data_IF_987141066380
#
_entry.id   IF_987141066380
#
_cell.length_a   1.000
_cell.length_b   1.000
_cell.length_c   1.000
_cell.angle_alpha   90.00
_cell.angle_beta   90.00
_cell.angle_gamma   90.00
#
_symmetry.space_group_name_H-M   'P 1'
#
loop_
_entity.id
_entity.type
_entity.pdbx_description
1 polymer ?
#
# COMPACT_ATOMS: atom_id res chain seq x y z
N UNK A 1 -36.88 -10.57 29.99
CA UNK A 1 -35.58 -9.64 29.47
C UNK A 1 -34.77 -9.74 28.35
N UNK A 2 -34.70 -9.53 27.08
CA UNK A 2 -34.29 -9.57 26.21
C UNK A 2 -32.95 -8.67 26.12
N UNK A 3 -31.92 -9.42 26.11
CA UNK A 3 -30.37 -8.82 25.91
C UNK A 3 -29.85 -8.47 24.45
N UNK A 4 -29.96 -6.92 24.32
CA UNK A 4 -29.79 -6.50 23.13
C UNK A 4 -28.02 -7.08 23.20
N UNK A 5 -27.80 -7.90 21.89
CA UNK A 5 -26.12 -7.93 21.99
C UNK A 5 -25.66 -6.57 21.00
N UNK A 6 -24.81 -5.92 22.08
CA UNK A 6 -24.37 -4.52 21.24
C UNK A 6 -23.22 -4.90 20.60
N UNK A 7 -23.87 -3.98 18.83
CA UNK A 7 -23.12 -3.94 18.14
C UNK A 7 -21.57 -3.50 17.99
N UNK A 8 -20.72 -4.49 17.58
CA UNK A 8 -19.77 -4.47 17.65
C UNK A 8 -18.75 -3.36 17.14
N UNK A 9 -18.05 -2.22 18.18
CA UNK A 9 -17.50 -1.02 18.00
C UNK A 9 -16.30 -0.88 16.71
N UNK A 10 -16.30 -0.78 16.35
CA UNK A 10 -15.11 -0.90 14.71
C UNK A 10 -14.77 0.43 14.79
N UNK A 11 -13.02 0.31 15.24
CA UNK A 11 -12.33 1.23 14.67
C UNK A 11 -11.70 1.48 14.24
N UNK A 12 -10.30 1.87 13.38
CA UNK A 12 -9.60 2.40 12.38
C UNK A 12 -8.43 2.83 12.66
N UNK A 13 -7.36 2.19 12.94
CA UNK A 13 -5.86 2.42 13.33
C UNK A 13 -5.26 2.48 12.08
N UNK A 14 -4.58 3.52 11.77
CA UNK A 14 -3.94 3.80 10.43
C UNK A 14 -2.41 4.04 10.91
N UNK A 15 -0.85 3.45 10.18
CA UNK A 15 -0.08 3.64 10.26
C UNK A 15 0.74 4.24 8.77
N UNK A 16 1.56 5.36 8.81
CA UNK A 16 2.52 6.01 7.68
C UNK A 16 3.67 5.42 8.02
N UNK A 17 4.30 5.02 6.73
CA UNK A 17 5.37 5.01 6.26
C UNK A 17 5.87 5.43 4.75
N UNK A 18 7.31 5.56 4.68
CA UNK A 18 7.35 6.43 3.85
C UNK A 18 8.64 5.29 3.28
N UNK A 19 8.56 5.37 1.59
CA UNK A 19 9.87 4.90 0.83
C UNK A 19 9.86 5.74 -0.67
N UNK A 20 11.26 5.82 -1.11
CA UNK A 20 11.71 6.41 -2.30
C UNK A 20 11.53 5.31 -3.35
N UNK A 21 11.21 5.42 -4.63
CA UNK A 21 11.11 4.69 -5.72
C UNK A 21 11.35 5.43 -6.72
N UNK A 22 12.13 4.92 -8.14
CA UNK A 22 11.83 5.78 -9.22
C UNK A 22 10.94 4.31 -10.17
N UNK A 23 9.96 4.87 -11.08
CA UNK A 23 9.66 4.19 -12.08
C UNK A 23 9.21 4.73 -13.84
N UNK A 24 8.96 4.09 -14.72
CA UNK A 24 8.26 5.16 -15.31
C UNK A 24 6.96 4.62 -15.70
N UNK A 25 6.13 4.76 -16.32
CA UNK A 25 4.95 4.07 -17.51
C UNK A 25 5.04 4.01 -18.75
N UNK A 26 5.01 3.32 -19.54
CA UNK A 26 5.39 2.67 -20.65
C UNK A 26 4.53 1.42 -20.42
N UNK A 27 3.75 1.34 -22.32
CA UNK A 27 3.33 -0.10 -22.61
C UNK A 27 4.35 -0.19 -23.52
N UNK A 28 4.70 -1.18 -23.51
CA UNK A 28 5.80 -2.43 -24.41
C UNK A 28 4.77 -2.94 -25.54
N UNK A 29 4.10 -2.68 -25.80
CA UNK A 29 3.18 -2.93 -27.31
C UNK A 29 2.90 -2.03 -27.95
N UNK A 30 3.08 -0.66 -27.56
CA UNK A 30 3.13 0.39 -27.96
C UNK A 30 4.40 1.13 -28.71
N UNK A 31 4.28 1.87 -29.26
CA UNK A 31 5.53 2.74 -29.93
C UNK A 31 5.90 3.32 -29.30
N UNK A 32 7.25 4.20 -29.18
CA UNK A 32 7.41 4.89 -28.15
C UNK A 32 7.01 6.52 -28.66
N UNK A 33 6.37 6.77 -29.72
CA UNK A 33 5.06 7.95 -29.79
C UNK A 33 4.14 8.17 -29.01
N UNK A 34 3.22 6.98 -29.12
CA UNK A 34 2.32 6.51 -28.28
C UNK A 34 2.62 6.50 -26.84
N UNK A 35 3.52 5.96 -26.36
CA UNK A 35 4.36 6.41 -24.95
C UNK A 35 4.31 7.51 -24.51
N UNK A 36 5.13 8.52 -25.27
CA UNK A 36 5.33 9.73 -24.85
C UNK A 36 3.97 10.53 -25.16
N UNK A 37 3.07 10.70 -25.71
CA UNK A 37 1.80 10.85 -26.28
C UNK A 37 0.55 10.63 -24.67
N UNK A 38 0.90 9.83 -23.93
CA UNK A 38 -0.10 9.14 -23.42
C UNK A 38 0.27 9.28 -21.94
N UNK A 39 1.70 8.80 -22.02
CA UNK A 39 2.24 9.02 -20.33
C UNK A 39 3.48 10.97 -20.32
N UNK A 40 3.43 11.05 -21.47
CA UNK A 40 4.66 12.71 -20.60
C UNK A 40 5.74 11.97 -20.67
N UNK A 41 6.13 12.86 -19.39
CA UNK A 41 7.15 12.89 -18.27
C UNK A 41 7.49 11.37 -18.08
N UNK A 42 6.06 10.40 -17.42
CA UNK A 42 6.62 9.84 -16.93
C UNK A 42 6.73 8.31 -17.93
N UNK A 43 6.99 8.42 -19.25
CA UNK A 43 7.66 7.44 -19.83
C UNK A 43 9.43 7.63 -20.52
N UNK A 44 9.53 8.87 -19.93
CA UNK A 44 10.98 9.31 -19.82
C UNK A 44 12.09 8.01 -19.36
N UNK A 45 12.76 7.93 -20.68
CA UNK A 45 13.68 7.04 -20.78
C UNK A 45 14.42 6.54 -19.48
N UNK A 46 14.91 7.84 -18.55
CA UNK A 46 16.07 7.96 -17.91
C UNK A 46 15.45 7.86 -16.20
N UNK A 47 13.38 7.39 -16.13
CA UNK A 47 13.35 6.95 -15.20
C UNK A 47 13.14 8.73 -14.41
N UNK A 48 12.00 8.24 -13.49
CA UNK A 48 11.69 9.45 -12.35
C UNK A 48 11.31 9.15 -11.15
N UNK A 49 11.44 9.81 -9.84
CA UNK A 49 11.55 8.97 -8.67
C UNK A 49 10.48 9.83 -7.92
N UNK A 50 9.84 9.60 -7.28
CA UNK A 50 9.05 10.07 -6.00
C UNK A 50 9.48 9.67 -4.24
N UNK A 51 9.24 10.37 -3.74
CA UNK A 51 8.56 9.87 -2.33
C UNK A 51 7.14 9.67 -1.80
N UNK A 52 7.28 8.24 -1.65
CA UNK A 52 6.29 7.99 -1.75
C UNK A 52 5.38 7.80 0.10
N UNK A 53 3.93 8.11 0.26
CA UNK A 53 3.99 7.91 1.62
C UNK A 53 2.65 7.01 1.38
N UNK A 54 3.05 5.61 2.26
CA UNK A 54 2.25 4.91 2.76
C UNK A 54 1.49 4.76 4.13
N UNK A 55 -0.25 4.91 3.91
CA UNK A 55 -0.74 4.98 4.96
C UNK A 55 -1.76 3.67 4.84
N UNK A 56 -1.46 2.93 5.84
CA UNK A 56 -2.01 1.69 6.29
C UNK A 56 -3.07 1.12 7.27
N UNK A 57 -4.47 1.30 6.84
CA UNK A 57 -5.64 1.17 7.91
C UNK A 57 -5.85 -0.35 8.13
N UNK A 58 -6.14 -0.56 9.47
CA UNK A 58 -6.52 -1.76 9.95
C UNK A 58 -7.95 -1.06 10.65
N UNK A 59 -8.92 -2.12 10.32
CA UNK A 59 -10.27 -1.78 11.19
C UNK A 59 -10.65 -3.35 11.96
N UNK A 60 -11.03 -2.99 13.26
CA UNK A 60 -11.45 -4.25 14.02
C UNK A 60 -11.98 -3.30 15.26
N UNK A 61 -12.22 -4.36 16.37
CA UNK A 61 -12.38 -4.02 17.46
C UNK A 61 -11.79 -4.38 18.71
N UNK A 62 -11.62 -3.22 19.46
CA UNK A 62 -10.38 -3.34 20.56
C UNK A 62 -9.88 -4.73 21.17
N UNK A 63 -8.97 -4.82 20.99
CA UNK A 63 -8.83 -6.36 22.13
C UNK A 63 -9.08 -5.75 23.65
N UNK A 64 -10.14 -6.66 24.18
CA UNK A 64 -10.62 -6.33 25.94
C UNK A 64 -9.13 -6.48 26.65
N UNK A 65 -8.01 -7.14 26.17
CA UNK A 65 -6.77 -7.22 27.11
C UNK A 65 -5.76 -6.48 26.65
N UNK A 66 -5.87 -5.38 25.62
CA UNK A 66 -4.90 -4.95 25.24
C UNK A 66 -5.53 -3.23 25.18
N UNK A 67 -6.96 -3.05 24.96
CA UNK A 67 -7.39 -1.98 24.05
C UNK A 67 -7.03 -1.71 22.94
N UNK A 68 -6.25 -2.54 22.27
CA UNK A 68 -5.50 -2.13 21.56
C UNK A 68 -6.60 -2.86 19.85
N UNK A 69 -6.57 -2.11 18.99
CA UNK A 69 -7.07 -3.34 17.71
C UNK A 69 -5.76 -4.00 16.75
N UNK A 70 -4.77 -3.04 16.62
CA UNK A 70 -3.10 -3.71 16.70
C UNK A 70 -2.63 -2.94 17.13
N UNK A 71 -1.15 -3.72 17.57
CA UNK A 71 -0.21 -2.80 18.14
C UNK A 71 0.77 -2.03 16.98
N UNK A 72 0.78 -0.62 17.01
CA UNK A 72 1.30 -0.08 15.99
C UNK A 72 2.80 0.25 15.87
N UNK A 73 3.23 -0.67 16.82
CA UNK A 73 4.90 -0.91 16.15
C UNK A 73 5.14 -2.12 15.78
N UNK A 74 4.25 -3.34 15.99
CA UNK A 74 4.11 -4.43 14.59
C UNK A 74 3.49 -4.13 13.46
N UNK A 75 2.69 -3.53 13.70
CA UNK A 75 1.99 -3.21 12.13
C UNK A 75 3.26 -2.44 11.54
N UNK A 76 3.72 -1.66 12.11
CA UNK A 76 5.25 -0.74 11.39
C UNK A 76 6.29 -1.58 11.38
N UNK A 77 6.40 -2.57 12.22
CA UNK A 77 7.57 -3.63 12.38
C UNK A 77 7.12 -4.45 10.49
N UNK A 78 5.62 -4.56 10.54
CA UNK A 78 5.45 -5.41 9.31
C UNK A 78 5.29 -5.16 8.08
N UNK A 79 4.79 -3.58 8.06
CA UNK A 79 4.71 -2.29 7.03
C UNK A 79 6.44 -2.42 6.06
N UNK A 80 7.43 -2.61 7.16
CA UNK A 80 8.76 -2.16 7.07
C UNK A 80 8.99 -3.44 6.22
N UNK A 81 9.46 -4.71 6.82
CA UNK A 81 10.05 -5.80 6.47
C UNK A 81 9.08 -6.07 5.29
N UNK A 82 7.48 -5.84 5.20
CA UNK A 82 6.89 -6.79 4.23
C UNK A 82 7.23 -5.69 2.60
N UNK A 83 7.23 -4.79 2.73
CA UNK A 83 6.55 -3.56 1.82
C UNK A 83 7.74 -2.40 1.91
N UNK A 84 8.18 -2.08 2.18
CA UNK A 84 9.05 -0.59 2.39
C UNK A 84 10.56 -0.48 2.23
N UNK A 85 10.76 -1.74 2.73
CA UNK A 85 12.28 -2.00 2.78
C UNK A 85 12.50 -2.80 1.08
N UNK A 86 11.61 -3.37 0.51
CA UNK A 86 11.25 -3.89 -0.19
C UNK A 86 11.35 -3.20 -1.45
N UNK A 87 10.87 -1.54 -1.67
CA UNK A 87 10.87 -0.69 -2.38
C UNK A 87 12.16 0.25 -2.23
N UNK A 88 12.09 0.72 -1.31
CA UNK A 88 13.13 2.20 -0.71
C UNK A 88 14.27 1.76 -1.68
N UNK A 89 14.55 2.85 -2.70
CA UNK A 89 16.27 2.74 -2.83
C UNK A 89 15.68 2.21 -4.59
N UNK A 90 14.57 1.83 -4.48
CA UNK A 90 14.79 0.53 -5.84
C UNK A 90 13.79 1.44 -7.46
N UNK A 91 14.35 0.51 -7.84
CA UNK A 91 13.78 0.61 -9.13
C UNK A 91 12.07 -0.03 -9.50
N UNK A 92 11.26 0.71 -9.25
CA UNK A 92 9.64 -0.17 -8.97
C UNK A 92 9.80 -1.13 -11.08
N UNK A 93 10.18 -0.96 -11.81
CA UNK A 93 10.14 -1.92 -13.07
C UNK A 93 11.19 -2.80 -13.46
N UNK A 94 12.00 -2.74 -12.45
CA UNK A 94 13.26 -3.31 -12.52
C UNK A 94 13.78 -4.09 -11.51
N UNK A 95 13.82 -3.84 -10.02
CA UNK A 95 14.48 -4.19 -8.89
C UNK A 95 13.14 -4.83 -7.72
N UNK A 96 12.10 -4.71 -8.49
CA UNK A 96 10.85 -5.17 -7.40
C UNK A 96 10.33 -6.52 -7.83
N UNK A 97 10.18 -7.38 -7.18
CA UNK A 97 9.86 -9.15 -7.38
C UNK A 97 7.95 -9.15 -7.69
N UNK A 98 7.59 -8.04 -6.84
CA UNK A 98 6.29 -8.70 -6.64
C UNK A 98 5.63 -7.53 -7.83
N UNK A 99 6.41 -6.56 -8.41
CA UNK A 99 6.28 -5.73 -9.99
C UNK A 99 6.58 -6.22 -11.12
N UNK A 100 6.86 -7.36 -10.93
CA UNK A 100 7.59 -8.07 -12.27
C UNK A 100 6.57 -8.22 -13.57
N UNK A 101 6.57 -7.81 -14.65
CA UNK A 101 5.15 -8.04 -15.26
C UNK A 101 3.96 -6.82 -15.16
N UNK A 102 4.07 -6.45 -14.40
CA UNK A 102 2.99 -5.33 -14.20
C UNK A 102 3.36 -3.95 -14.51
N UNK A 103 2.97 -2.97 -14.88
CA UNK A 103 3.10 -1.63 -15.19
C UNK A 103 2.87 -0.99 -13.81
N UNK A 104 4.12 -0.08 -13.69
CA UNK A 104 4.47 0.41 -12.20
C UNK A 104 3.64 1.94 -12.35
N UNK A 105 2.03 1.68 -12.44
CA UNK A 105 1.87 2.48 -11.77
C UNK A 105 1.26 2.64 -10.25
N UNK A 106 0.83 3.97 -9.36
CA UNK A 106 0.69 4.12 -8.17
C UNK A 106 -0.93 3.30 -7.92
N UNK A 107 -1.20 2.90 -9.03
CA UNK A 107 -2.68 2.14 -8.56
C UNK A 107 -2.34 0.56 -8.64
N UNK A 108 -1.47 0.48 -9.37
CA UNK A 108 -0.88 -1.36 -9.43
C UNK A 108 -0.07 -1.17 -7.74
N UNK A 109 0.81 -0.73 -7.57
CA UNK A 109 1.51 -0.53 -6.59
C UNK A 109 0.67 -1.16 -5.28
N UNK A 110 -0.61 -0.23 -5.00
CA UNK A 110 -0.95 -0.05 -4.22
C UNK A 110 -2.15 -1.40 -3.81
N UNK A 111 -2.75 -2.09 -4.84
CA UNK A 111 -3.13 -3.93 -5.33
C UNK A 111 -1.72 -4.70 -5.05
N UNK A 112 -1.21 -4.72 -5.07
CA UNK A 112 0.19 -5.25 -5.09
C UNK A 112 0.34 -5.39 -3.73
N UNK A 113 0.55 -4.05 -3.16
CA UNK A 113 0.68 -3.80 -1.28
C UNK A 113 -0.18 -4.52 -0.47
N UNK A 114 -1.45 -4.35 -0.85
CA UNK A 114 -2.60 -4.93 -0.49
C UNK A 114 -2.73 -6.82 -0.22
N UNK A 115 -2.15 -7.32 -1.51
CA UNK A 115 -2.15 -8.15 -1.23
C UNK A 115 -1.28 -9.33 -0.73
N UNK A 116 0.30 -8.65 -0.10
CA UNK A 116 1.04 -8.42 0.84
C UNK A 116 0.69 -8.85 2.15
N UNK A 117 0.03 -7.25 2.27
CA UNK A 117 -0.19 -6.97 3.93
C UNK A 117 -1.70 -8.08 4.55
N UNK A 118 -2.87 -7.85 3.38
CA UNK A 118 -3.69 -8.80 3.92
C UNK A 118 -3.32 -9.86 4.45
N UNK A 119 -3.18 -11.10 3.92
CA UNK A 119 -2.89 -12.34 4.82
C UNK A 119 -1.84 -11.87 6.16
N UNK A 120 -1.39 -11.01 6.10
CA UNK A 120 -0.54 -11.11 7.40
C UNK A 120 -1.21 -10.21 8.74
N UNK A 121 -1.89 -9.49 8.34
CA UNK A 121 -2.80 -8.33 9.38
C UNK A 121 -3.16 -9.81 10.95
N UNK A 122 -3.67 -10.62 10.60
CA UNK A 122 -4.03 -11.69 11.51
C UNK A 122 -3.10 -12.22 12.37
N UNK A 123 -2.05 -11.92 11.93
CA UNK A 123 -0.80 -12.50 12.36
C UNK A 123 -0.53 -11.77 13.43
N UNK A 124 -0.79 -10.06 13.46
CA UNK A 124 -0.54 -9.24 14.90
C UNK A 124 -1.68 -8.90 15.24
N UNK A 125 -3.02 -9.15 14.53
CA UNK A 125 -4.16 -8.58 15.14
C UNK A 125 -5.65 -9.33 15.55
N UNK A 126 -6.10 -9.78 16.77
CA UNK A 126 -6.56 -10.58 17.32
C UNK A 126 -7.88 -10.11 16.15
N UNK A 127 -8.43 -9.01 16.27
CA UNK A 127 -9.95 -8.56 15.73
C UNK A 127 -9.76 -7.97 15.07
N UNK A 128 -8.81 -7.73 14.46
CA UNK A 128 -8.56 -6.63 13.52
C UNK A 128 -8.53 -7.75 11.48
N UNK A 129 -8.68 -6.34 11.05
CA UNK A 129 -8.45 -6.86 9.43
C UNK A 129 -8.19 -5.70 8.64
N UNK A 130 -7.05 -5.71 7.29
CA UNK A 130 -6.83 -4.47 6.60
C UNK A 130 -7.94 -4.52 6.18
N UNK A 131 -7.87 -3.01 6.39
CA UNK A 131 -8.81 -2.24 5.65
C UNK A 131 -9.09 -1.32 4.56
N UNK A 132 -7.62 -0.50 4.56
CA UNK A 132 -7.85 0.57 3.76
C UNK A 132 -6.08 0.64 3.20
N UNK A 133 -5.75 0.66 2.11
CA UNK A 133 -4.27 1.47 1.52
C UNK A 133 -3.95 2.58 0.90
N UNK A 134 -4.07 3.41 1.05
CA UNK A 134 -3.69 4.76 1.06
C UNK A 134 -2.17 4.98 0.12
N UNK A 135 -1.90 5.53 -0.83
CA UNK A 135 -0.30 5.19 -1.38
C UNK A 135 -0.39 6.43 -2.02
N UNK A 136 0.26 7.80 -1.43
CA UNK A 136 0.80 8.77 -1.95
C UNK A 136 1.58 8.90 -2.52
N UNK A 137 1.63 8.68 -3.89
CA UNK A 137 2.71 9.19 -5.03
C UNK A 137 3.97 10.28 -4.79
N UNK A 138 2.79 11.83 -4.83
CA UNK A 138 3.55 13.00 -4.59
C UNK A 138 2.47 13.50 -3.34
N UNK A 139 2.42 14.64 -2.50
CA UNK A 139 1.75 15.24 -1.36
C UNK A 139 0.37 15.56 -1.65
N UNK A 140 0.20 15.95 -3.48
CA UNK A 140 -1.07 16.16 -3.77
C UNK A 140 -1.93 15.02 -4.42
N UNK A 141 -1.12 14.03 -5.05
CA UNK A 141 -1.76 13.18 -5.67
C UNK A 141 -2.00 11.55 -4.91
N UNK A 142 -2.93 10.75 -4.52
CA UNK A 142 -2.90 9.63 -3.73
C UNK A 142 -3.92 8.70 -4.73
N UNK A 143 -3.64 7.11 -4.31
CA UNK A 143 -4.49 6.32 -5.12
C UNK A 143 -4.99 5.86 -3.40
N UNK A 144 -6.35 4.92 -3.60
CA UNK A 144 -6.74 4.19 -2.56
C UNK A 144 -7.28 2.45 -2.99
N UNK A 145 -7.01 1.42 -2.06
CA UNK A 145 -6.85 0.56 -2.44
C UNK A 145 -7.90 -0.14 -1.49
N UNK A 146 -9.20 -1.13 -1.33
CA UNK A 146 -9.88 -1.72 0.00
C UNK A 146 -10.02 -2.71 -0.19
N UNK A 147 -9.50 -3.47 -1.44
CA UNK A 147 -9.87 -4.85 -1.42
C UNK A 147 -10.54 -5.71 -2.48
N UNK A 148 -11.39 -4.86 -2.88
CA UNK A 148 -12.85 -4.64 -3.97
C UNK A 148 -12.01 -4.59 -5.67
#
# INVERSE_FOLDING_TARGET
MEFEIPMPTIVYVSRKEHFNAAHKLTNPEWSAEKNAAVFGPCANENWHGHNYELIVTVGGTPDPDTGFVVDLKNLSDLIRREVTERLDHKNLNLDVDFMAGKMASTENLAIEIWKILEPLIPGISRYGKLHNIRLYETPNNYVEYSGN
#
